data_IF_540526721219
#
_entry.id   IF_540526721219
#
_cell.length_a   1.000
_cell.length_b   1.000
_cell.length_c   1.000
_cell.angle_alpha   90.00
_cell.angle_beta   90.00
_cell.angle_gamma   90.00
#
_symmetry.space_group_name_H-M   'P 1'
#
loop_
_entity.id
_entity.type
_entity.pdbx_description
1 polymer ?
#
# COMPACT_ATOMS: atom_id res chain seq x y z
N UNK A 1 -45.80 7.10 -38.10
CA UNK A 1 -44.44 7.38 -37.64
C UNK A 1 -43.78 5.99 -37.25
N UNK A 2 -44.39 6.13 -35.67
CA UNK A 2 -43.10 4.76 -34.93
C UNK A 2 -43.72 3.65 -35.34
N UNK A 3 -44.90 3.51 -35.39
CA UNK A 3 -45.69 2.08 -35.86
C UNK A 3 -45.29 1.48 -37.51
N UNK A 4 -44.95 2.67 -38.20
CA UNK A 4 -44.16 2.11 -39.60
C UNK A 4 -42.60 1.36 -39.40
N UNK A 5 -42.07 1.93 -38.17
CA UNK A 5 -40.62 1.73 -37.94
C UNK A 5 -40.99 0.60 -37.18
N UNK A 6 -41.73 0.38 -36.43
CA UNK A 6 -41.59 -0.90 -35.79
C UNK A 6 -42.14 -2.11 -37.07
N UNK A 7 -43.15 -1.53 -37.57
CA UNK A 7 -43.35 -2.75 -38.81
C UNK A 7 -42.50 -3.45 -39.72
N UNK A 8 -41.71 -2.66 -40.09
CA UNK A 8 -40.45 -2.33 -40.75
C UNK A 8 -39.14 -3.40 -40.28
N UNK A 9 -38.92 -3.11 -38.91
CA UNK A 9 -37.82 -4.40 -38.12
C UNK A 9 -38.67 -5.34 -37.75
N UNK A 10 -40.22 -5.31 -38.00
CA UNK A 10 -41.01 -6.94 -37.64
C UNK A 10 -40.79 -7.69 -39.10
N UNK A 11 -40.48 -6.78 -40.25
CA UNK A 11 -40.72 -7.47 -41.49
C UNK A 11 -39.12 -8.13 -42.02
N UNK A 12 -38.63 -7.55 -41.55
CA UNK A 12 -36.78 -7.60 -41.87
C UNK A 12 -36.60 -9.47 -41.52
N UNK A 13 -36.63 -10.46 -42.53
CA UNK A 13 -36.37 -11.83 -42.21
C UNK A 13 -34.87 -11.70 -41.57
N UNK A 14 -34.33 -12.03 -40.07
CA UNK A 14 -33.12 -12.19 -39.79
C UNK A 14 -33.24 -13.85 -39.93
N UNK A 15 -32.05 -13.80 -41.26
CA UNK A 15 -31.94 -15.48 -41.76
C UNK A 15 -30.97 -16.06 -40.65
N UNK A 16 -31.87 -17.49 -40.81
CA UNK A 16 -31.71 -18.43 -39.24
C UNK A 16 -30.15 -18.41 -39.63
N UNK A 17 -29.44 -18.35 -40.79
CA UNK A 17 -28.01 -18.92 -40.41
C UNK A 17 -27.36 -17.76 -39.98
N UNK A 18 -27.46 -16.60 -39.38
CA UNK A 18 -26.99 -15.30 -38.74
C UNK A 18 -27.59 -15.64 -37.19
N UNK A 19 -28.25 -16.22 -36.94
CA UNK A 19 -28.87 -16.48 -35.68
C UNK A 19 -27.91 -17.35 -35.12
N UNK A 20 -27.31 -18.29 -35.63
CA UNK A 20 -26.35 -19.08 -35.53
C UNK A 20 -25.22 -18.41 -34.55
N UNK A 21 -24.53 -17.37 -34.86
CA UNK A 21 -23.75 -16.31 -34.75
C UNK A 21 -24.20 -15.55 -33.67
N UNK A 22 -25.47 -15.24 -33.15
CA UNK A 22 -25.69 -14.37 -31.72
C UNK A 22 -24.56 -14.88 -30.61
N UNK A 23 -24.92 -15.75 -30.24
CA UNK A 23 -24.20 -16.20 -29.06
C UNK A 23 -22.84 -15.64 -29.16
N UNK A 24 -22.09 -16.23 -30.31
CA UNK A 24 -20.56 -16.05 -30.30
C UNK A 24 -20.41 -14.26 -30.81
N UNK A 25 -21.47 -13.41 -31.08
CA UNK A 25 -21.41 -11.98 -30.84
C UNK A 25 -21.76 -11.04 -29.67
N UNK A 26 -22.69 -11.92 -29.14
CA UNK A 26 -22.84 -11.41 -27.04
C UNK A 26 -21.26 -12.16 -26.53
N UNK A 27 -20.80 -12.99 -27.01
CA UNK A 27 -19.10 -13.44 -26.38
C UNK A 27 -18.33 -11.74 -26.68
N UNK A 28 -18.15 -11.77 -27.62
CA UNK A 28 -17.48 -10.69 -28.25
C UNK A 28 -18.24 -9.40 -27.46
N UNK A 29 -19.10 -9.20 -27.12
CA UNK A 29 -19.80 -8.28 -26.82
C UNK A 29 -19.35 -7.67 -25.12
N UNK A 30 -19.47 -9.11 -24.69
CA UNK A 30 -19.23 -9.38 -23.43
C UNK A 30 -17.79 -9.15 -22.82
N UNK A 31 -16.63 -9.79 -23.64
CA UNK A 31 -15.28 -9.52 -23.73
C UNK A 31 -15.04 -7.91 -23.53
N UNK A 32 -15.77 -7.00 -24.93
CA UNK A 32 -15.06 -5.70 -24.77
C UNK A 32 -15.91 -5.13 -23.92
N UNK A 33 -16.71 -5.15 -23.71
CA UNK A 33 -17.63 -4.58 -21.90
C UNK A 33 -16.59 -4.64 -20.97
N UNK A 34 -15.97 -5.98 -20.60
CA UNK A 34 -15.38 -6.37 -19.27
C UNK A 34 -13.61 -5.87 -20.04
N UNK A 35 -12.84 -5.74 -21.13
CA UNK A 35 -11.53 -5.29 -21.26
C UNK A 35 -11.77 -3.56 -21.32
N UNK A 36 -12.62 -3.18 -22.32
CA UNK A 36 -12.43 -1.76 -22.64
C UNK A 36 -12.57 -1.00 -21.66
N UNK A 37 -13.11 -0.68 -20.28
CA UNK A 37 -12.98 -0.29 -19.07
C UNK A 37 -11.46 -0.80 -18.47
N UNK A 38 -10.45 -1.30 -19.00
CA UNK A 38 -9.49 -1.62 -18.35
C UNK A 38 -8.28 -1.25 -19.32
N UNK A 39 -8.02 -0.67 -20.48
CA UNK A 39 -7.24 -0.57 -21.01
C UNK A 39 -7.09 0.77 -20.52
N UNK A 40 -7.88 1.43 -20.83
CA UNK A 40 -7.02 2.95 -20.70
C UNK A 40 -6.04 3.01 -18.89
N UNK A 41 -6.58 2.22 -18.20
CA UNK A 41 -5.97 2.07 -17.25
C UNK A 41 -4.44 1.46 -17.38
N UNK A 42 -4.89 -0.10 -17.96
CA UNK A 42 -3.67 -0.44 -18.31
C UNK A 42 -2.64 0.01 -19.28
N UNK A 43 -2.90 1.10 -19.86
CA UNK A 43 -2.19 1.69 -20.58
C UNK A 43 -1.13 2.97 -20.34
N UNK A 44 -1.99 3.92 -19.23
CA UNK A 44 -1.30 4.50 -18.66
C UNK A 44 -0.32 4.43 -17.63
N UNK A 45 -0.60 2.55 -16.85
CA UNK A 45 0.15 1.94 -16.21
C UNK A 45 1.72 1.64 -17.09
N UNK A 46 1.12 1.32 -17.56
CA UNK A 46 2.52 0.48 -18.56
C UNK A 46 3.60 1.66 -18.82
N UNK A 47 3.26 2.92 -19.17
CA UNK A 47 3.64 3.90 -19.58
C UNK A 47 4.09 4.77 -18.66
N UNK A 48 3.55 4.16 -17.60
CA UNK A 48 4.48 5.62 -15.83
C UNK A 48 4.15 4.30 -14.99
N UNK A 49 4.86 3.52 -14.81
CA UNK A 49 5.23 2.09 -13.86
C UNK A 49 5.72 2.95 -13.00
N UNK A 50 4.65 2.61 -11.48
CA UNK A 50 4.50 3.38 -10.18
C UNK A 50 5.96 2.88 -9.44
N UNK A 51 7.04 3.68 -9.61
CA UNK A 51 7.88 4.28 -9.08
C UNK A 51 8.12 4.86 -8.35
N UNK A 52 9.11 4.90 -7.16
CA UNK A 52 9.46 5.04 -5.44
C UNK A 52 9.20 6.92 -6.23
N UNK A 53 9.23 7.73 -5.58
CA UNK A 53 9.35 9.39 -5.21
C UNK A 53 10.83 9.28 -5.20
N UNK A 54 11.37 10.61 -5.45
CA UNK A 54 12.71 10.95 -5.82
C UNK A 54 12.93 10.89 -4.33
N UNK A 55 12.85 10.90 -2.85
CA UNK A 55 12.95 10.66 -2.20
C UNK A 55 12.95 9.55 -1.50
N UNK A 56 12.22 8.78 -1.71
CA UNK A 56 11.74 6.87 -1.24
C UNK A 56 13.47 6.21 -2.19
N UNK A 57 13.55 6.89 -3.49
CA UNK A 57 15.16 6.19 -4.21
C UNK A 57 16.05 6.67 -3.30
N UNK A 58 16.16 7.89 -2.93
CA UNK A 58 17.59 8.52 -2.56
C UNK A 58 17.70 7.72 -1.01
N UNK A 59 16.57 7.53 -0.36
CA UNK A 59 16.70 6.68 0.85
C UNK A 59 16.81 5.41 0.75
N UNK A 60 16.48 4.46 -0.60
CA UNK A 60 16.90 3.57 -0.93
C UNK A 60 18.27 2.90 -1.48
N UNK A 61 18.46 4.06 -2.25
CA UNK A 61 20.28 4.26 -2.43
C UNK A 61 21.26 4.70 -1.02
N UNK A 62 20.78 5.28 -0.42
CA UNK A 62 21.71 5.47 1.00
C UNK A 62 21.71 3.78 1.65
N UNK A 63 20.62 3.25 1.95
CA UNK A 63 20.48 2.17 2.38
C UNK A 63 21.09 0.98 1.81
N UNK A 64 21.41 1.11 0.33
CA UNK A 64 22.73 0.40 -0.32
C UNK A 64 23.72 0.20 0.51
N UNK A 65 24.02 1.87 0.26
CA UNK A 65 25.51 1.93 0.49
C UNK A 65 25.92 2.39 1.48
N UNK A 66 25.11 2.39 2.81
CA UNK A 66 25.23 2.51 4.00
C UNK A 66 25.15 1.54 5.10
N UNK A 67 24.18 -0.16 4.81
CA UNK A 67 24.45 -0.99 5.38
C UNK A 67 25.24 -2.43 5.10
N UNK A 68 25.79 -3.08 5.96
CA UNK A 68 26.19 -4.50 5.68
C UNK A 68 25.53 -5.23 4.38
N UNK A 69 26.59 -5.58 3.63
CA UNK A 69 26.11 -6.22 2.20
C UNK A 69 25.59 -7.58 2.63
N UNK A 70 24.85 -8.32 1.80
CA UNK A 70 24.38 -9.59 2.24
C UNK A 70 24.77 -10.49 0.69
N UNK A 71 25.53 -11.69 0.97
CA UNK A 71 26.95 -12.38 0.35
C UNK A 71 25.95 -13.98 -0.27
N UNK A 72 24.92 -14.54 0.71
CA UNK A 72 24.48 -15.95 0.82
C UNK A 72 23.08 -16.20 1.73
N UNK A 73 23.19 -15.45 2.72
CA UNK A 73 22.29 -15.64 3.47
C UNK A 73 21.38 -14.50 4.10
N UNK A 74 20.01 -14.08 4.36
CA UNK A 74 19.78 -12.75 4.45
C UNK A 74 20.01 -12.81 6.41
N UNK A 75 21.43 -12.05 6.96
CA UNK A 75 22.08 -11.87 7.80
C UNK A 75 20.96 -10.73 8.90
N UNK A 76 20.00 -10.34 8.13
CA UNK A 76 19.37 -9.09 9.19
C UNK A 76 18.22 -8.90 7.90
N UNK A 77 16.54 -8.32 8.53
CA UNK A 77 15.72 -8.16 8.02
C UNK A 77 15.48 -6.14 8.42
N UNK A 78 14.93 -5.77 7.04
CA UNK A 78 14.19 -4.22 7.28
C UNK A 78 12.55 -4.76 7.52
N UNK A 79 12.76 -4.22 8.74
CA UNK A 79 11.13 -4.40 8.75
C UNK A 79 10.43 -2.84 7.88
N UNK A 80 9.59 -2.89 7.29
CA UNK A 80 8.61 -2.19 7.16
C UNK A 80 7.08 -2.55 6.33
N UNK A 81 6.27 -1.12 6.62
CA UNK A 81 5.20 -1.90 5.53
C UNK A 81 5.05 -2.79 4.22
N UNK A 82 4.63 -3.58 3.79
CA UNK A 82 4.65 -4.05 2.65
C UNK A 82 4.14 -3.56 1.80
N UNK A 83 3.66 -2.33 1.16
CA UNK A 83 3.67 -1.57 0.07
C UNK A 83 5.05 -1.27 -0.25
N UNK A 84 6.16 -1.09 0.52
CA UNK A 84 7.33 -0.68 0.09
C UNK A 84 8.60 -1.80 0.05
N UNK A 85 8.09 -3.48 0.44
CA UNK A 85 8.84 -4.13 0.49
C UNK A 85 9.64 -4.44 -1.25
N UNK A 86 8.67 -4.95 -2.05
CA UNK A 86 9.74 -4.67 -3.33
C UNK A 86 10.31 -3.65 -3.66
N UNK A 87 10.72 -2.48 -3.81
CA UNK A 87 11.29 -1.33 -3.85
C UNK A 87 13.01 -1.64 -2.76
N UNK A 88 12.35 -2.10 -1.32
CA UNK A 88 13.92 -2.55 -0.69
C UNK A 88 14.29 -3.17 -1.57
N UNK A 89 14.04 -4.34 -1.56
CA UNK A 89 14.25 -5.66 -2.56
C UNK A 89 14.89 -6.03 -3.91
N UNK A 90 14.55 -4.43 -4.57
CA UNK A 90 14.76 -4.59 -6.20
C UNK A 90 15.92 -3.28 -6.08
N UNK A 91 15.76 -2.47 -5.20
CA UNK A 91 16.68 -0.91 -5.24
C UNK A 91 17.67 -1.42 -4.20
N UNK A 92 17.59 -1.47 -2.73
CA UNK A 92 18.35 -1.57 -1.57
C UNK A 92 18.93 -3.04 -1.81
N UNK A 93 18.39 -3.94 -2.27
CA UNK A 93 19.31 -5.57 -2.45
C UNK A 93 19.02 -6.04 -0.71
N UNK A 94 17.98 -5.48 -0.04
CA UNK A 94 18.16 -5.95 1.19
C UNK A 94 16.82 -7.03 1.59
N UNK A 95 16.84 -7.97 2.51
CA UNK A 95 15.73 -8.62 2.79
C UNK A 95 14.70 -7.53 3.62
N UNK A 96 13.49 -8.01 3.47
CA UNK A 96 12.06 -7.13 4.09
C UNK A 96 11.48 -8.05 4.67
N UNK A 97 10.99 -7.98 5.98
CA UNK A 97 10.26 -8.58 6.53
C UNK A 97 8.96 -9.12 5.87
N UNK A 98 8.52 -7.90 5.03
CA UNK A 98 6.77 -7.57 4.40
C UNK A 98 7.23 -7.22 2.98
N UNK A 99 6.20 -7.82 1.72
CA UNK A 99 6.54 -7.23 0.73
C UNK A 99 5.58 -7.42 0.13
N UNK A 100 4.74 -6.86 -1.02
CA UNK A 100 4.01 -7.18 -1.92
C UNK A 100 3.51 -8.32 -2.40
N UNK A 101 3.75 -9.51 -2.13
CA UNK A 101 3.26 -10.62 -1.93
C UNK A 101 2.07 -11.20 -0.65
N UNK A 102 2.48 -9.70 0.49
CA UNK A 102 1.05 -10.08 1.47
C UNK A 102 1.96 -11.06 2.47
N UNK A 103 3.15 -11.46 2.39
CA UNK A 103 3.49 -12.15 3.35
C UNK A 103 4.33 -11.49 4.38
N UNK A 104 4.73 -11.78 5.55
CA UNK A 104 4.74 -10.67 6.78
C UNK A 104 4.12 -9.95 7.03
N UNK A 105 3.19 -9.43 6.52
CA UNK A 105 1.77 -8.01 6.34
C UNK A 105 1.75 -7.74 7.66
N UNK A 106 1.11 -9.02 8.62
CA UNK A 106 1.00 -9.19 9.76
C UNK A 106 1.68 -9.01 11.01
N UNK A 107 2.78 -9.23 10.47
CA UNK A 107 4.07 -9.39 11.55
C UNK A 107 4.58 -7.71 11.76
N UNK A 108 4.63 -7.08 10.48
CA UNK A 108 4.94 -5.72 10.15
C UNK A 108 4.14 -4.99 11.01
N UNK A 109 2.53 -5.55 10.48
CA UNK A 109 1.24 -4.55 11.33
C UNK A 109 1.59 -5.02 12.75
N UNK A 110 2.03 -5.80 13.64
CA UNK A 110 1.78 -6.00 14.73
C UNK A 110 2.90 -4.81 15.67
N UNK A 111 3.81 -4.86 14.72
CA UNK A 111 4.96 -4.46 14.74
C UNK A 111 4.72 -2.47 15.14
N UNK A 112 4.40 -2.39 13.95
CA UNK A 112 4.40 -0.68 14.20
C UNK A 112 2.73 -0.63 14.89
N UNK A 113 2.13 -0.97 15.32
CA UNK A 113 1.11 -0.74 16.34
C UNK A 113 0.93 -1.02 17.86
N UNK A 114 2.34 -1.89 17.82
CA UNK A 114 2.59 -1.83 19.46
C UNK A 114 2.77 -1.11 20.03
N UNK A 115 2.06 -0.61 21.58
CA UNK A 115 2.08 0.37 22.01
C UNK A 115 3.59 0.46 22.83
N UNK A 116 4.24 -0.76 23.69
CA UNK A 116 5.27 -0.97 24.13
C UNK A 116 6.59 -1.76 23.62
N UNK A 117 7.65 -1.14 23.62
CA UNK A 117 8.87 -1.60 22.95
C UNK A 117 9.57 -2.42 23.22
N UNK A 118 9.17 -3.67 23.86
CA UNK A 118 9.50 -4.21 24.77
C UNK A 118 8.95 -5.83 23.37
N UNK A 119 7.74 -5.53 23.49
CA UNK A 119 6.11 -6.52 22.42
C UNK A 119 7.34 -5.82 20.92
N UNK A 120 7.05 -4.69 20.81
CA UNK A 120 8.29 -4.47 19.51
C UNK A 120 9.65 -5.20 18.78
N UNK A 121 9.90 -5.29 20.36
CA UNK A 121 11.58 -5.73 19.96
C UNK A 121 11.63 -7.55 19.72
N UNK A 122 10.35 -8.18 20.40
CA UNK A 122 10.56 -9.50 20.43
C UNK A 122 9.67 -9.75 18.60
N UNK A 123 9.40 -8.87 18.18
CA UNK A 123 8.67 -9.34 16.70
C UNK A 123 9.93 -8.94 16.11
N UNK A 124 11.25 -8.05 16.19
CA UNK A 124 12.33 -7.81 15.67
C UNK A 124 13.21 -8.92 15.89
N UNK A 125 13.13 -9.71 16.87
CA UNK A 125 13.94 -10.38 17.34
C UNK A 125 13.85 -11.72 16.60
N UNK A 126 12.49 -12.38 16.36
CA UNK A 126 11.52 -13.40 15.88
C UNK A 126 12.03 -12.96 13.81
N UNK A 127 11.99 -12.02 13.73
CA UNK A 127 12.80 -11.68 12.09
C UNK A 127 13.91 -11.87 11.84
N UNK A 128 14.71 -11.67 13.03
CA UNK A 128 16.43 -11.28 12.90
C UNK A 128 16.46 -9.62 12.42
N UNK A 129 15.27 -8.83 12.31
CA UNK A 129 14.90 -7.57 11.90
C UNK A 129 16.16 -6.14 12.85
N UNK A 130 17.07 -5.42 11.82
CA UNK A 130 17.78 -4.68 12.12
C UNK A 130 17.76 -2.96 12.21
N UNK A 131 16.99 -3.07 11.01
CA UNK A 131 16.37 -1.66 10.18
C UNK A 131 15.14 -1.75 10.51
N UNK A 132 14.70 -0.13 10.51
CA UNK A 132 13.18 0.09 10.59
C UNK A 132 12.74 0.93 10.06
N UNK A 133 12.19 0.47 8.38
CA UNK A 133 11.83 2.32 7.98
C UNK A 133 10.19 2.74 8.07
N UNK A 134 10.22 4.09 7.99
CA UNK A 134 8.78 4.37 8.50
C UNK A 134 8.66 5.46 7.03
N UNK A 135 7.64 6.23 6.96
CA UNK A 135 6.61 6.96 5.64
C UNK A 135 5.48 7.37 5.85
N UNK A 136 5.71 8.75 5.63
CA UNK A 136 4.57 9.52 6.03
C UNK A 136 3.07 9.29 5.52
N UNK A 137 2.62 8.02 4.59
CA UNK A 137 2.15 8.11 4.21
C UNK A 137 1.46 6.66 5.18
N UNK A 138 2.57 5.79 6.22
CA UNK A 138 1.94 5.16 6.94
C UNK A 138 0.96 5.40 8.14
N UNK A 139 1.25 6.70 8.15
CA UNK A 139 0.15 7.31 9.07
C UNK A 139 -1.00 7.97 9.30
N UNK A 140 -1.64 8.45 9.80
CA UNK A 140 -3.08 9.28 9.86
C UNK A 140 -2.49 10.69 9.13
N UNK A 141 -2.72 11.11 8.38
CA UNK A 141 -2.16 12.57 8.01
C UNK A 141 -3.84 13.13 7.62
N UNK A 142 -3.95 14.32 7.81
CA UNK A 142 -5.14 15.36 7.50
C UNK A 142 -5.04 15.74 6.19
N UNK A 143 -5.94 15.51 5.33
CA UNK A 143 -6.62 16.31 4.52
C UNK A 143 -7.64 17.25 4.35
N UNK A 144 -7.85 17.90 4.05
CA UNK A 144 -9.20 18.82 3.62
C UNK A 144 -9.67 18.74 2.06
N UNK A 145 -11.21 18.08 2.48
CA UNK A 145 -11.78 17.94 1.28
C UNK A 145 -13.07 18.33 1.03
N UNK A 146 -13.24 20.13 0.70
CA UNK A 146 -14.27 21.19 0.91
C UNK A 146 -14.07 21.25 2.03
N UNK A 147 -15.05 21.13 2.79
CA UNK A 147 -15.49 21.74 3.92
C UNK A 147 -14.71 20.79 4.98
N UNK A 148 -14.37 19.57 4.92
CA UNK A 148 -14.17 18.04 5.72
C UNK A 148 -12.82 18.01 5.48
N UNK A 149 -12.59 17.47 7.35
CA UNK A 149 -11.08 16.75 7.29
C UNK A 149 -10.97 15.62 7.16
N UNK A 150 -10.74 14.71 6.40
CA UNK A 150 -10.41 13.31 6.17
C UNK A 150 -9.03 13.03 6.57
N UNK A 151 -9.09 11.68 7.23
CA UNK A 151 -7.85 11.27 7.45
C UNK A 151 -7.51 9.83 6.15
N UNK A 152 -6.13 10.35 5.80
CA UNK A 152 -5.70 9.31 5.01
C UNK A 152 -4.44 8.33 4.85
N UNK A 153 -3.92 7.33 4.72
CA UNK A 153 -3.00 6.82 4.93
C UNK A 153 -3.39 5.54 5.03
N UNK A 154 -2.16 4.77 5.45
CA UNK A 154 -2.18 3.52 5.26
C UNK A 154 -3.08 2.81 6.99
N UNK A 155 -2.60 3.48 7.77
CA UNK A 155 -2.76 2.76 8.79
C UNK A 155 -4.12 2.45 9.44
N UNK A 156 -4.76 2.55 8.52
CA UNK A 156 -6.33 1.90 8.94
C UNK A 156 -6.09 0.27 8.42
N UNK A 157 -5.41 0.52 7.19
CA UNK A 157 -4.61 -1.25 7.11
C UNK A 157 -3.78 -1.80 7.87
N UNK A 158 -2.94 -1.29 8.58
CA UNK A 158 -1.73 -1.33 9.55
C UNK A 158 -2.67 -2.22 10.50
N UNK A 159 -3.46 -0.94 11.06
CA UNK A 159 -4.04 -1.56 12.46
C UNK A 159 -4.80 -3.02 11.85
N UNK A 160 -5.75 -3.03 10.52
CA UNK A 160 -6.41 -4.58 10.71
C UNK A 160 -5.75 -5.49 10.35
N UNK A 161 -4.60 -5.10 9.50
CA UNK A 161 -3.98 -6.58 9.55
C UNK A 161 -3.33 -7.25 10.62
N UNK A 162 -2.89 -6.03 11.97
CA UNK A 162 -2.91 -6.05 13.56
C UNK A 162 -3.97 -7.10 13.90
N UNK A 163 -5.06 -7.35 13.50
CA UNK A 163 -6.36 -7.04 14.38
C UNK A 163 -6.58 -6.51 15.75
N UNK A 164 -6.54 -5.37 15.26
CA UNK A 164 -7.18 -4.22 15.90
C UNK A 164 -8.29 -3.54 15.13
N UNK A 165 -8.79 -2.86 16.03
CA UNK A 165 -9.98 -2.04 15.92
C UNK A 165 -9.67 -0.87 15.50
N UNK A 166 -9.60 -0.21 14.11
CA UNK A 166 -8.99 1.01 13.68
C UNK A 166 -9.81 2.52 14.87
N UNK A 167 -10.87 1.94 15.23
CA UNK A 167 -11.41 3.38 15.93
C UNK A 167 -11.01 3.32 17.19
N UNK A 168 -10.37 2.57 17.81
CA UNK A 168 -9.07 2.43 19.14
C UNK A 168 -7.71 3.56 18.90
N UNK A 169 -7.76 3.98 17.74
CA UNK A 169 -6.98 4.91 17.87
C UNK A 169 -7.08 6.47 17.18
N UNK A 170 -9.01 6.64 17.46
CA UNK A 170 -9.09 8.00 17.06
C UNK A 170 -10.05 8.45 18.87
N UNK A 171 -10.07 9.83 18.30
CA UNK A 171 -10.89 10.34 19.49
C UNK A 171 -12.70 10.44 18.78
N UNK A 172 -13.33 11.18 19.97
CA UNK A 172 -14.83 11.09 19.20
C UNK A 172 -14.56 12.51 17.52
N UNK A 173 -13.96 13.35 17.79
CA UNK A 173 -14.00 14.14 16.23
C UNK A 173 -13.35 13.32 15.51
N UNK A 174 -12.74 12.02 15.40
CA UNK A 174 -12.00 11.81 14.15
C UNK A 174 -10.27 11.66 13.95
N UNK A 175 -9.86 12.42 14.94
CA UNK A 175 -8.44 12.62 15.52
C UNK A 175 -7.75 11.79 16.01
N UNK A 176 -6.26 11.87 15.78
CA UNK A 176 -5.28 10.27 16.56
C UNK A 176 -5.12 10.84 17.92
N UNK A 177 -5.89 9.82 18.73
CA UNK A 177 -5.96 9.98 20.24
C UNK A 177 -4.23 9.09 20.42
N UNK A 178 -4.48 9.12 22.14
CA UNK A 178 -3.29 8.85 22.84
C UNK A 178 -2.75 7.22 22.39
N UNK A 179 -3.72 6.60 21.82
CA UNK A 179 -3.80 4.89 21.62
C UNK A 179 -2.19 5.11 20.45
N UNK A 180 -3.11 5.87 19.58
CA UNK A 180 -1.85 6.25 18.12
C UNK A 180 -0.32 6.94 18.45
N UNK A 181 -0.62 7.71 19.27
CA UNK A 181 0.79 8.67 19.56
C UNK A 181 1.71 7.48 20.33
N UNK A 182 1.16 6.33 21.20
CA UNK A 182 1.97 5.48 21.90
C UNK A 182 2.41 4.37 21.17
N UNK A 183 1.45 4.22 19.71
CA UNK A 183 2.32 3.00 18.51
C UNK A 183 3.93 2.92 18.22
N UNK A 184 4.49 2.14 17.60
CA UNK A 184 6.03 2.71 17.73
C UNK A 184 6.36 3.71 16.17
N UNK A 185 4.84 3.38 15.30
CA UNK A 185 4.71 3.53 13.97
C UNK A 185 4.75 5.58 14.40
N UNK A 186 4.10 5.90 15.64
CA UNK A 186 4.33 7.18 15.94
C UNK A 186 5.67 7.58 16.73
N UNK A 187 6.05 6.75 17.44
CA UNK A 187 7.28 6.91 17.98
C UNK A 187 8.59 6.83 17.43
N UNK A 188 8.12 6.27 16.22
CA UNK A 188 9.50 6.07 15.05
C UNK A 188 9.30 7.75 14.19
N UNK A 189 7.65 8.18 13.96
CA UNK A 189 7.47 9.14 12.82
C UNK A 189 7.62 10.33 12.98
N UNK A 190 6.60 10.24 14.20
CA UNK A 190 5.83 11.63 14.52
C UNK A 190 6.87 12.02 15.60
N UNK A 191 7.89 11.24 16.51
CA UNK A 191 8.71 11.83 17.77
C UNK A 191 10.08 11.42 17.19
N UNK A 192 9.91 10.93 15.96
CA UNK A 192 11.69 10.87 15.82
C UNK A 192 12.60 9.63 16.54
N UNK A 193 12.22 8.68 16.72
CA UNK A 193 12.58 8.11 18.14
C UNK A 193 12.78 8.46 19.34
N UNK A 194 12.48 9.61 19.92
CA UNK A 194 12.99 10.32 20.82
C UNK A 194 11.76 9.12 21.82
N UNK A 195 12.84 8.94 23.18
CA UNK A 195 12.50 7.89 24.03
C UNK A 195 12.69 6.55 23.78
N UNK A 196 12.65 6.47 22.73
CA UNK A 196 12.95 4.39 22.79
C UNK A 196 14.61 4.22 22.97
N UNK A 197 14.79 3.40 23.47
CA UNK A 197 15.85 3.12 24.16
C UNK A 197 16.90 1.73 23.34
N UNK A 198 16.18 1.36 22.61
CA UNK A 198 16.65 -0.30 21.64
C UNK A 198 16.67 0.45 20.05
N UNK A 199 16.37 2.03 19.35
CA UNK A 199 16.10 2.54 18.31
C UNK A 199 16.62 3.81 18.10
N UNK A 200 17.09 4.08 17.61
CA UNK A 200 18.26 5.35 16.92
C UNK A 200 17.40 5.64 15.28
N UNK A 201 17.59 6.91 15.24
CA UNK A 201 17.16 7.39 13.77
C UNK A 201 18.84 7.35 13.22
N UNK A 202 19.23 7.00 11.78
CA UNK A 202 20.15 6.90 11.43
C UNK A 202 20.20 7.67 10.01
N UNK A 203 19.16 7.98 9.47
CA UNK A 203 18.74 8.71 8.21
C UNK A 203 17.21 9.14 8.02
N UNK A 204 17.30 10.30 7.34
CA UNK A 204 15.72 10.84 7.36
C UNK A 204 15.86 11.59 5.88
N UNK A 205 15.24 11.22 4.85
CA UNK A 205 14.74 12.11 3.66
C UNK A 205 14.72 13.60 3.35
N UNK A 206 15.75 13.99 2.01
CA UNK A 206 15.80 15.77 2.02
C UNK A 206 14.15 16.75 2.34
N UNK A 207 13.30 15.48 1.81
CA UNK A 207 11.93 16.38 0.76
C UNK A 207 10.84 15.50 2.24
N UNK A 208 10.91 15.48 3.23
CA UNK A 208 10.36 15.06 3.79
C UNK A 208 9.05 15.89 4.10
N UNK A 209 7.90 16.01 3.62
CA UNK A 209 6.98 16.66 3.44
C UNK A 209 5.40 16.13 4.28
N UNK A 210 6.00 17.02 5.47
CA UNK A 210 4.84 17.49 6.66
C UNK A 210 3.54 17.65 6.41
#
# INVERSE_FOLDING_TARGET
FIDDILQKVRSFPIRSDLLKFLPALIYVLVIIFLVFPNISMSYELSHSPPKPSKDWYDSLVWLKDNTPEINSEPQYGIMTWWDYGNWILYISKRPVVANNFQIGGDEAARFYVAQDESGANTIMDQRNSRYVIVDYRMGLNKFRQGNQVVLKGAFMAIASFADKDFAMYLDKNNLPNRNYLETMYARMHVFDGNGLKNYRMIYESKDALF
#
